data_IF_433381241200
#
_entry.id   IF_433381241200
#
_cell.length_a   1.000
_cell.length_b   1.000
_cell.length_c   1.000
_cell.angle_alpha   90.00
_cell.angle_beta   90.00
_cell.angle_gamma   90.00
#
_symmetry.space_group_name_H-M   'P 1'
#
loop_
_entity.id
_entity.type
_entity.pdbx_description
1 polymer ?
#
# COMPACT_ATOMS: atom_id res chain seq x y z
N UNK A 1 -17.30 -1.58 -26.32
CA UNK A 1 -18.39 -2.41 -25.33
C UNK A 1 -17.05 -3.21 -24.50
N UNK A 2 -16.43 -2.63 -23.82
CA UNK A 2 -15.33 -3.57 -23.06
C UNK A 2 -16.36 -4.10 -22.01
N UNK A 3 -16.28 -5.66 -22.47
CA UNK A 3 -16.38 -6.28 -21.21
C UNK A 3 -15.55 -6.99 -20.35
N UNK A 4 -15.77 -6.87 -19.21
CA UNK A 4 -14.48 -6.61 -18.04
C UNK A 4 -15.55 -7.60 -17.07
N UNK A 5 -14.92 -9.13 -17.60
CA UNK A 5 -15.35 -10.51 -16.98
C UNK A 5 -14.51 -10.55 -15.77
N UNK A 6 -15.73 -10.69 -14.59
CA UNK A 6 -15.55 -10.93 -13.18
C UNK A 6 -14.52 -11.81 -12.70
N UNK A 7 -13.02 -11.27 -12.73
CA UNK A 7 -12.60 -12.58 -11.91
C UNK A 7 -12.53 -11.89 -10.71
N UNK A 8 -13.76 -13.15 -9.72
CA UNK A 8 -13.15 -13.53 -8.51
C UNK A 8 -11.67 -13.54 -7.55
N UNK A 9 -11.15 -12.72 -7.72
CA UNK A 9 -9.82 -12.50 -7.21
C UNK A 9 -9.90 -12.77 -5.88
N UNK A 10 -9.44 -14.07 -4.92
CA UNK A 10 -9.37 -13.83 -3.48
C UNK A 10 -8.30 -12.87 -3.24
N UNK A 11 -8.48 -11.54 -2.75
CA UNK A 11 -7.74 -10.34 -2.85
C UNK A 11 -6.87 -10.30 -1.40
N UNK A 12 -6.17 -11.51 -1.72
CA UNK A 12 -4.38 -11.81 -0.77
C UNK A 12 -3.74 -11.02 -1.64
N UNK A 13 -3.79 -10.11 -2.64
CA UNK A 13 -3.16 -9.88 -3.56
C UNK A 13 -2.82 -8.35 -3.50
N UNK A 14 -1.03 -8.15 -3.18
CA UNK A 14 -0.57 -7.10 -3.37
C UNK A 14 -0.13 -6.86 -4.62
N UNK A 15 -0.31 -5.24 -5.33
CA UNK A 15 -0.06 -4.67 -6.61
C UNK A 15 1.32 -4.04 -6.87
N UNK A 16 2.45 -4.87 -5.53
CA UNK A 16 3.66 -4.33 -5.46
C UNK A 16 4.77 -5.83 -6.17
N UNK A 17 5.12 -5.99 -7.93
CA UNK A 17 5.42 -6.62 -8.50
C UNK A 17 6.66 -6.53 -9.30
N UNK A 18 7.59 -6.56 -8.72
CA UNK A 18 9.43 -6.04 -9.89
C UNK A 18 9.42 -6.84 -10.21
N UNK A 19 9.71 -6.84 -11.40
CA UNK A 19 9.86 -8.02 -12.86
C UNK A 19 11.08 -8.57 -12.09
N UNK A 20 12.41 -7.93 -11.39
CA UNK A 20 13.45 -8.58 -11.04
C UNK A 20 13.52 -7.43 -9.75
N UNK A 21 14.67 -8.10 -8.93
CA UNK A 21 15.69 -7.53 -7.75
C UNK A 21 16.19 -6.16 -8.61
N UNK A 22 16.18 -5.87 -9.38
CA UNK A 22 16.96 -4.82 -10.02
C UNK A 22 16.50 -3.59 -9.50
N UNK A 23 17.34 -2.55 -9.15
CA UNK A 23 16.94 -1.49 -8.58
C UNK A 23 15.74 -0.67 -9.76
N UNK A 24 16.07 -0.17 -10.62
CA UNK A 24 15.20 0.00 -11.83
C UNK A 24 13.61 -0.30 -11.65
N UNK A 25 13.82 -1.57 -11.79
CA UNK A 25 12.66 -2.64 -11.51
C UNK A 25 11.84 -2.45 -10.69
N UNK A 26 12.09 -2.26 -9.48
CA UNK A 26 11.25 -1.77 -7.78
C UNK A 26 11.37 -0.79 -7.97
N UNK A 27 11.87 0.14 -8.63
CA UNK A 27 11.50 1.62 -8.98
C UNK A 27 10.13 1.84 -9.86
N UNK A 28 10.16 1.34 -10.80
CA UNK A 28 8.82 1.00 -11.69
C UNK A 28 7.57 0.43 -10.69
N UNK A 29 7.83 -0.75 -10.32
CA UNK A 29 7.23 -1.24 -9.66
C UNK A 29 6.44 -0.31 -8.44
N UNK A 30 6.90 0.65 -7.92
CA UNK A 30 7.00 1.30 -6.58
C UNK A 30 6.27 2.66 -7.26
N UNK A 31 6.67 2.98 -8.15
CA UNK A 31 5.67 4.07 -9.37
C UNK A 31 4.08 3.62 -9.48
N UNK A 32 4.34 2.33 -9.79
CA UNK A 32 3.22 1.41 -10.31
C UNK A 32 1.70 1.57 -9.02
N UNK A 33 2.56 1.39 -8.01
CA UNK A 33 1.96 1.47 -6.68
C UNK A 33 1.16 2.86 -5.98
N UNK A 34 2.22 3.62 -6.35
CA UNK A 34 1.96 5.58 -6.20
C UNK A 34 1.00 5.62 -6.83
N UNK A 35 0.87 5.25 -8.69
CA UNK A 35 0.01 5.65 -9.09
C UNK A 35 -1.57 5.49 -8.97
N UNK A 36 -1.77 3.90 -8.75
CA UNK A 36 -2.98 3.37 -7.93
C UNK A 36 -3.22 4.11 -6.82
N UNK A 37 -2.34 3.99 -6.31
CA UNK A 37 -2.78 5.32 -4.62
C UNK A 37 -3.64 6.25 -4.97
N UNK A 38 -3.06 7.07 -5.99
CA UNK A 38 -3.62 8.41 -6.59
C UNK A 38 -4.72 8.18 -6.84
N UNK A 39 -5.49 7.13 -8.17
CA UNK A 39 -6.52 6.74 -8.66
C UNK A 39 -7.48 6.46 -7.86
N UNK A 40 -7.06 5.60 -6.73
CA UNK A 40 -8.29 5.20 -5.57
C UNK A 40 -8.65 6.50 -4.93
N UNK A 41 -7.42 7.14 -4.27
CA UNK A 41 -7.84 8.78 -3.68
C UNK A 41 -8.67 9.76 -4.56
N UNK A 42 -8.47 9.86 -5.71
CA UNK A 42 -9.57 10.65 -6.50
C UNK A 42 -10.82 9.69 -6.65
N UNK A 43 -11.17 8.40 -6.99
CA UNK A 43 -11.79 7.31 -6.33
C UNK A 43 -13.26 7.53 -5.56
N UNK A 44 -12.52 8.03 -4.54
CA UNK A 44 -12.84 8.14 -3.01
C UNK A 44 -13.55 9.77 -2.74
N UNK A 45 -12.60 10.57 -3.59
CA UNK A 45 -13.11 12.06 -3.72
C UNK A 45 -14.62 12.18 -4.78
N UNK A 46 -14.42 11.65 -5.53
CA UNK A 46 -15.54 11.54 -6.62
C UNK A 46 -16.90 10.63 -6.29
N UNK A 47 -16.40 9.64 -5.48
CA UNK A 47 -17.25 8.44 -5.22
C UNK A 47 -18.79 9.08 -4.68
N UNK A 48 -19.19 10.24 -4.37
CA UNK A 48 -20.54 10.58 -3.90
C UNK A 48 -21.04 12.17 -5.49
N UNK A 49 -20.18 11.93 -6.16
CA UNK A 49 -20.32 12.45 -7.28
C UNK A 49 -21.23 11.65 -8.62
N UNK A 50 -22.85 12.07 -8.76
CA UNK A 50 -23.73 10.78 -9.12
C UNK A 50 -23.24 10.69 -10.66
N UNK A 51 -22.54 11.35 -11.22
CA UNK A 51 -21.83 11.65 -12.71
C UNK A 51 -20.78 9.97 -12.89
N UNK A 52 -20.10 9.90 -11.53
CA UNK A 52 -19.18 8.81 -11.14
C UNK A 52 -19.32 7.63 -10.28
N UNK A 53 -20.41 8.01 -9.82
CA UNK A 53 -20.74 6.69 -9.06
C UNK A 53 -21.16 5.36 -9.66
N UNK A 54 -21.41 5.57 -10.91
CA UNK A 54 -21.68 4.18 -11.95
C UNK A 54 -20.60 3.44 -12.12
N UNK A 55 -18.94 4.14 -12.39
CA UNK A 55 -18.23 3.58 -12.96
C UNK A 55 -16.98 3.39 -12.02
N UNK A 56 -17.61 4.20 -10.86
CA UNK A 56 -15.96 4.43 -10.18
C UNK A 56 -16.19 3.01 -8.73
N UNK A 57 -16.94 2.09 -9.23
CA UNK A 57 -17.13 1.63 -8.11
C UNK A 57 -18.16 1.50 -6.84
N UNK A 58 -18.27 0.46 -5.75
CA UNK A 58 -19.28 1.00 -4.93
C UNK A 58 -18.25 1.43 -3.65
N UNK A 59 -18.84 1.93 -2.65
CA UNK A 59 -17.46 2.15 -1.80
C UNK A 59 -17.11 1.70 -0.91
N UNK A 60 -17.48 0.00 -1.01
CA UNK A 60 -17.15 -0.98 -0.33
C UNK A 60 -15.29 -1.39 -1.14
N UNK A 61 -15.96 -1.09 -2.28
CA UNK A 61 -14.74 -2.01 -3.53
C UNK A 61 -13.61 -0.92 -2.89
N UNK A 62 -13.77 0.81 -3.50
CA UNK A 62 -13.09 1.78 -3.43
C UNK A 62 -12.19 1.47 -1.54
N UNK A 63 -12.38 1.49 -0.86
CA UNK A 63 -12.36 1.32 0.58
C UNK A 63 -11.39 -0.79 0.99
N UNK A 64 -11.79 -1.50 -0.05
CA UNK A 64 -10.92 -2.66 -0.46
C UNK A 64 -9.57 -2.37 -0.87
N UNK A 65 -9.90 -2.18 -2.60
CA UNK A 65 -8.88 -0.81 -3.14
C UNK A 65 -7.93 -0.58 -2.25
N UNK A 66 -8.07 0.36 -1.46
CA UNK A 66 -7.05 1.39 -0.39
C UNK A 66 -6.70 0.54 0.37
N UNK A 67 -6.93 -0.14 1.09
CA UNK A 67 -6.42 -1.28 1.80
C UNK A 67 -5.43 -2.12 1.12
N UNK A 68 -5.37 -3.15 -0.07
CA UNK A 68 -4.48 -3.56 -0.76
C UNK A 68 -3.46 -2.64 -1.12
N UNK A 69 -3.92 -1.22 -1.79
CA UNK A 69 -2.89 -0.28 -2.08
C UNK A 69 -1.31 0.10 -0.80
N UNK A 70 -2.65 0.38 0.23
CA UNK A 70 -1.29 0.61 1.79
C UNK A 70 -0.66 -0.56 1.81
N UNK A 71 -1.33 -1.74 1.69
CA UNK A 71 -0.41 -2.96 2.12
C UNK A 71 0.63 -2.84 1.04
N UNK A 72 0.62 -2.69 -0.16
CA UNK A 72 1.48 -3.11 -1.39
C UNK A 72 3.05 -1.76 -1.06
N UNK A 73 2.49 -0.80 -0.60
CA UNK A 73 2.77 0.27 -0.61
C UNK A 73 3.81 0.09 0.83
N UNK A 74 3.50 -0.53 1.80
CA UNK A 74 3.94 -1.09 2.63
C UNK A 74 5.08 -1.58 2.59
N UNK A 75 4.60 -3.02 1.50
CA UNK A 75 5.47 -3.99 0.90
C UNK A 75 7.04 -2.95 0.27
N UNK A 76 6.06 -2.58 -0.94
CA UNK A 76 7.25 -1.84 -1.42
C UNK A 76 8.27 -0.95 -0.39
N UNK A 77 8.16 -0.47 0.49
CA UNK A 77 8.70 0.52 1.30
C UNK A 77 9.71 0.08 1.78
N UNK A 78 9.22 -1.35 2.50
CA UNK A 78 10.33 -2.01 3.45
C UNK A 78 11.35 -2.70 2.66
N UNK A 79 11.00 -2.65 0.74
CA UNK A 79 11.86 -3.19 -0.09
C UNK A 79 12.92 -2.19 0.35
N UNK A 80 13.11 -0.52 -0.05
CA UNK A 80 13.85 0.13 -0.04
C UNK A 80 14.78 0.83 0.74
N UNK A 81 15.83 0.80 0.90
CA UNK A 81 17.04 1.56 1.87
C UNK A 81 16.26 3.09 1.87
N UNK A 82 16.88 3.90 2.56
CA UNK A 82 16.78 5.80 2.55
C UNK A 82 17.70 6.17 1.62
N UNK A 83 18.93 5.59 1.17
CA UNK A 83 20.12 6.07 0.37
C UNK A 83 19.32 5.71 -0.76
N UNK A 84 18.75 4.20 -1.51
CA UNK A 84 18.26 4.40 -2.83
C UNK A 84 17.12 5.28 -2.54
N UNK A 85 16.08 5.62 -2.04
CA UNK A 85 14.93 6.81 -2.18
C UNK A 85 15.49 7.74 -2.13
N UNK A 86 16.73 8.46 -1.91
CA UNK A 86 17.29 9.53 -2.23
C UNK A 86 17.91 9.15 -3.86
N UNK A 87 19.09 8.66 -3.89
CA UNK A 87 19.17 8.44 -5.36
C UNK A 87 18.07 8.28 -6.28
N UNK A 88 16.93 7.89 -6.29
CA UNK A 88 15.49 7.97 -6.98
C UNK A 88 15.38 9.64 -7.12
N UNK A 89 15.29 10.24 -6.13
CA UNK A 89 15.00 11.62 -6.16
C UNK A 89 16.31 12.37 -6.68
N UNK A 90 17.75 12.08 -6.70
CA UNK A 90 18.61 12.67 -7.48
C UNK A 90 18.96 12.10 -8.96
N UNK A 91 18.08 11.09 -9.41
CA UNK A 91 18.10 10.21 -10.57
C UNK A 91 16.67 11.45 -11.13
N UNK A 92 15.96 11.54 -10.80
CA UNK A 92 14.46 12.16 -11.48
C UNK A 92 13.32 11.22 -11.37
N UNK A 93 13.76 10.74 -10.94
CA UNK A 93 12.70 8.93 -11.01
C UNK A 93 11.48 8.91 -10.03
N UNK A 94 11.78 9.34 -8.78
CA UNK A 94 10.57 10.16 -7.55
C UNK A 94 10.58 11.71 -7.55
N UNK A 95 9.75 11.82 -6.93
CA UNK A 95 9.53 13.06 -6.54
C UNK A 95 9.60 13.13 -4.84
N UNK A 96 10.04 14.38 -4.70
CA UNK A 96 10.15 14.59 -3.12
C UNK A 96 8.90 14.38 -2.16
N UNK A 97 7.68 14.67 -2.94
CA UNK A 97 6.23 13.98 -2.73
C UNK A 97 6.18 12.42 -2.40
N UNK A 98 6.64 12.07 -3.72
CA UNK A 98 6.57 10.21 -3.74
C UNK A 98 7.24 9.85 -2.45
N UNK A 99 8.81 9.92 -2.33
CA UNK A 99 9.44 9.73 -1.48
C UNK A 99 8.93 9.93 0.28
N UNK A 100 8.45 11.30 0.27
CA UNK A 100 7.54 11.16 1.63
C UNK A 100 6.63 10.45 2.30
N UNK A 101 5.88 10.35 1.23
CA UNK A 101 4.75 9.32 1.08
C UNK A 101 4.77 7.99 1.59
N UNK A 102 6.46 7.14 0.85
CA UNK A 102 7.31 6.28 1.10
C UNK A 102 7.54 6.04 2.32
N UNK A 103 8.10 7.22 2.67
CA UNK A 103 8.27 7.19 4.44
C UNK A 103 7.56 7.25 5.43
N UNK A 104 6.51 7.90 5.06
CA UNK A 104 5.26 7.93 5.97
C UNK A 104 4.71 6.56 6.23
N UNK A 105 4.60 5.56 4.95
CA UNK A 105 4.65 4.54 4.79
C UNK A 105 5.58 3.60 6.10
N UNK A 106 6.56 3.75 5.69
CA UNK A 106 7.81 3.16 6.32
C UNK A 106 7.31 3.23 8.10
N UNK A 107 7.02 4.62 7.98
CA UNK A 107 6.86 4.64 9.86
C UNK A 107 5.47 4.48 10.72
N UNK A 108 4.57 4.39 9.41
CA UNK A 108 3.02 3.59 10.07
C UNK A 108 3.55 2.64 10.18
N UNK A 109 4.11 1.58 9.13
CA UNK A 109 4.35 -0.04 9.65
C UNK A 109 4.89 -0.54 10.69
N UNK A 110 6.28 0.40 11.37
CA UNK A 110 7.09 0.19 12.34
C UNK A 110 6.58 0.78 13.66
N UNK A 111 5.00 1.60 13.33
CA UNK A 111 4.59 1.87 14.85
C UNK A 111 3.61 0.41 14.82
N UNK A 112 2.84 0.40 13.88
CA UNK A 112 2.03 -0.98 14.06
C UNK A 112 2.19 -2.41 14.74
N UNK A 113 3.96 -2.46 14.12
CA UNK A 113 4.88 -3.62 14.14
C UNK A 113 5.24 -3.68 15.88
N UNK A 114 5.28 -2.39 16.26
CA UNK A 114 5.65 -2.11 17.78
C UNK A 114 4.35 -2.23 18.72
N UNK A 115 3.33 -2.26 18.75
CA UNK A 115 1.98 -2.54 19.51
C UNK A 115 1.98 -3.62 19.04
N UNK A 116 2.16 -4.84 18.20
CA UNK A 116 1.60 -6.16 18.66
C UNK A 116 2.63 -6.61 19.32
N UNK A 117 4.05 -6.50 19.68
CA UNK A 117 4.93 -7.03 20.81
C UNK A 117 4.41 -7.04 21.96
N UNK A 118 3.97 -5.32 22.27
CA UNK A 118 3.96 -5.34 23.60
C UNK A 118 2.70 -5.83 24.56
N UNK A 119 1.49 -6.80 23.47
CA UNK A 119 0.60 -7.33 24.07
C UNK A 119 0.33 -8.78 24.15
N UNK A 120 2.00 -9.22 24.11
CA UNK A 120 1.47 -11.26 23.87
C UNK A 120 2.40 -11.91 25.53
N UNK A 121 2.81 -10.63 26.42
CA UNK A 121 3.30 -11.05 27.70
C UNK A 121 2.80 -11.33 29.11
N UNK A 122 1.36 -10.78 28.71
CA UNK A 122 0.33 -10.43 30.04
C UNK A 122 -0.30 -11.94 30.28
N UNK A 123 -0.05 -13.01 29.51
CA UNK A 123 -1.27 -14.52 29.53
C UNK A 123 -0.74 -15.06 30.40
N UNK A 124 0.60 -15.13 31.15
CA UNK A 124 1.61 -16.73 31.54
C UNK A 124 1.94 -16.54 32.80
N UNK A 125 0.96 -16.07 33.72
CA UNK A 125 1.07 -16.12 35.09
C UNK A 125 -0.12 -16.78 36.46
N UNK A 126 -1.21 -17.51 35.60
CA UNK A 126 -2.19 -16.69 36.49
C UNK A 126 -2.73 -18.76 37.06
N UNK A 127 -2.05 -19.67 36.59
CA UNK A 127 -2.40 -21.06 36.42
C UNK A 127 -1.66 -22.02 36.92
N UNK A 128 -0.90 -21.45 38.52
CA UNK A 128 -0.33 -22.80 39.62
C UNK A 128 -0.55 -21.86 41.07
N UNK A 129 -1.98 -22.22 41.43
CA UNK A 129 -1.84 -22.77 42.45
C UNK A 129 -3.55 -22.89 42.60
N UNK A 130 -4.08 -24.33 42.84
CA UNK A 130 -5.28 -25.08 43.54
C UNK A 130 -4.58 -26.27 43.78
#
# INVERSE_FOLDING_TARGET
MIHWEGQNIMINGNIYNPGSSSYTERIIALQGVLKARQEVQNSKAYAHNPMWSNVLGSPAEIEQAEQTIEESLAIAANDFHKNELKQAIDEGLLSDKDVRDVMTAIHRSEMSAKRSVNGSDEKKQSDKQS
#
